data_IF_898619012832
#
_entry.id   IF_898619012832
#
_cell.length_a   1.000
_cell.length_b   1.000
_cell.length_c   1.000
_cell.angle_alpha   90.00
_cell.angle_beta   90.00
_cell.angle_gamma   90.00
#
_symmetry.space_group_name_H-M   'P 1'
#
loop_
_entity.id
_entity.type
_entity.pdbx_description
1 polymer ?
#
# COMPACT_ATOMS: atom_id res chain seq x y z
N UNK A 1 -3.56 1.03 18.18
CA UNK A 1 -3.62 0.57 16.62
C UNK A 1 -4.48 -0.26 16.64
N UNK A 2 -5.19 -1.15 15.49
CA UNK A 2 -5.88 -2.56 16.08
C UNK A 2 -4.60 -3.34 14.97
N UNK A 3 -4.71 -4.58 15.92
CA UNK A 3 -3.67 -5.28 15.40
C UNK A 3 -4.60 -6.37 14.94
N UNK A 4 -5.07 -6.63 13.76
CA UNK A 4 -6.19 -8.17 13.46
C UNK A 4 -5.48 -9.43 14.34
N UNK A 5 -6.52 -10.53 14.10
CA UNK A 5 -6.28 -11.59 14.33
C UNK A 5 -5.42 -12.61 12.92
N UNK A 6 -4.66 -13.29 12.61
CA UNK A 6 -4.61 -13.67 11.41
C UNK A 6 -5.50 -14.49 10.35
N UNK A 7 -6.47 -14.96 11.52
CA UNK A 7 -7.98 -15.55 10.89
C UNK A 7 -8.71 -14.29 9.93
N UNK A 8 -8.24 -13.26 10.87
CA UNK A 8 -9.08 -12.14 9.86
C UNK A 8 -8.36 -11.42 8.30
N UNK A 9 -7.43 -11.85 8.42
CA UNK A 9 -6.62 -11.99 6.72
C UNK A 9 -6.99 -12.92 5.70
N UNK A 10 -7.91 -13.99 6.01
CA UNK A 10 -8.27 -14.43 4.75
C UNK A 10 -9.89 -13.77 4.31
N UNK A 11 -10.10 -12.51 5.20
CA UNK A 11 -11.39 -11.91 4.62
C UNK A 11 -11.17 -10.72 3.85
N UNK A 12 -9.83 -10.41 4.16
CA UNK A 12 -9.15 -9.04 3.15
C UNK A 12 -9.07 -9.24 1.83
N UNK A 13 -8.53 -8.28 1.03
CA UNK A 13 -8.16 -8.26 -0.30
C UNK A 13 -7.03 -8.59 -0.04
N UNK A 14 -6.19 -9.61 -1.00
CA UNK A 14 -4.88 -10.15 -1.43
C UNK A 14 -4.31 -10.12 -2.24
N UNK A 15 -2.68 -9.69 -2.06
CA UNK A 15 -1.82 -9.78 -3.28
C UNK A 15 -0.79 -10.85 -3.07
N UNK A 16 -1.11 -11.52 -3.92
CA UNK A 16 -0.38 -12.76 -3.39
C UNK A 16 0.90 -12.66 -4.90
N UNK A 17 1.80 -13.24 -4.06
CA UNK A 17 3.31 -13.39 -4.89
C UNK A 17 4.36 -14.24 -4.27
N UNK A 18 5.20 -15.33 -5.33
CA UNK A 18 6.18 -15.63 -4.47
C UNK A 18 7.32 -14.89 -4.00
N UNK A 19 8.44 -15.50 -3.05
CA UNK A 19 9.16 -14.49 -2.67
C UNK A 19 10.60 -14.08 -3.77
N UNK A 20 11.11 -15.31 -5.09
CA UNK A 20 11.42 -14.85 -6.08
C UNK A 20 11.01 -13.41 -6.76
N UNK A 21 9.58 -13.50 -6.83
CA UNK A 21 9.01 -12.91 -7.71
C UNK A 21 9.44 -11.16 -7.13
N UNK A 22 9.42 -11.62 -5.76
CA UNK A 22 9.24 -10.25 -5.01
C UNK A 22 10.73 -9.72 -4.81
N UNK A 23 11.90 -9.96 -4.90
CA UNK A 23 12.78 -10.41 -4.99
C UNK A 23 13.26 -9.19 -6.39
N UNK A 24 12.89 -10.17 -7.34
CA UNK A 24 13.03 -9.21 -8.67
C UNK A 24 12.41 -7.96 -8.79
N UNK A 25 11.17 -7.77 -8.19
CA UNK A 25 10.58 -6.45 -8.31
C UNK A 25 11.65 -5.36 -7.31
N UNK A 26 11.89 -6.19 -6.06
CA UNK A 26 13.16 -5.09 -5.35
C UNK A 26 14.41 -4.76 -6.18
N UNK A 27 14.86 -5.60 -6.98
CA UNK A 27 15.91 -5.58 -8.00
C UNK A 27 15.73 -4.36 -8.87
N UNK A 28 14.64 -4.69 -9.58
CA UNK A 28 14.20 -4.02 -10.65
C UNK A 28 13.79 -2.58 -10.21
N UNK A 29 13.60 -1.93 -9.27
CA UNK A 29 12.70 -0.58 -8.57
C UNK A 29 14.11 -0.02 -8.10
N UNK A 30 14.95 -1.06 -7.16
CA UNK A 30 16.18 -0.42 -6.68
C UNK A 30 17.02 0.21 -7.32
N UNK A 31 16.92 -0.36 -8.55
CA UNK A 31 18.09 0.34 -9.70
C UNK A 31 17.15 1.68 -10.29
N UNK A 32 15.52 1.81 -10.71
CA UNK A 32 14.94 2.69 -11.01
C UNK A 32 14.22 3.73 -9.87
N UNK A 33 15.20 3.34 -8.67
CA UNK A 33 14.71 4.70 -7.51
C UNK A 33 12.96 5.09 -7.47
N UNK A 34 12.24 3.86 -7.32
CA UNK A 34 10.73 4.74 -6.87
C UNK A 34 10.65 5.54 -6.06
N UNK A 35 9.39 6.44 -6.57
CA UNK A 35 9.11 7.16 -5.24
C UNK A 35 9.00 6.90 -4.01
N UNK A 36 9.10 7.37 -3.56
CA UNK A 36 9.37 6.78 -2.05
C UNK A 36 7.81 7.48 -0.98
N UNK A 37 6.74 7.80 -1.35
CA UNK A 37 5.63 8.21 -1.39
C UNK A 37 4.79 7.98 -2.17
N UNK A 38 4.15 6.59 -2.29
CA UNK A 38 3.17 6.06 -2.90
C UNK A 38 1.50 6.22 -2.16
N UNK A 39 0.98 6.02 -3.26
CA UNK A 39 -0.56 6.65 -3.03
C UNK A 39 -0.99 4.92 -2.62
N UNK A 40 -2.06 4.91 -1.47
CA UNK A 40 -2.99 3.72 -0.95
C UNK A 40 -3.10 3.11 -2.05
N UNK A 41 -3.33 1.51 -1.97
CA UNK A 41 -3.71 1.27 -2.67
C UNK A 41 -5.70 0.77 -2.30
N UNK A 42 -5.57 0.42 -1.54
CA UNK A 42 -6.63 -0.21 -0.87
C UNK A 42 -6.65 0.35 0.55
N UNK A 43 -7.85 1.11 1.43
CA UNK A 43 -7.77 1.37 2.93
C UNK A 43 -7.16 -0.33 3.47
N UNK A 44 -7.28 -1.11 3.29
CA UNK A 44 -6.83 -2.09 4.48
C UNK A 44 -6.80 -3.45 3.41
N UNK A 45 -5.40 -3.95 3.07
CA UNK A 45 -4.82 -5.29 2.32
C UNK A 45 -4.36 -5.84 2.96
N UNK A 46 -3.92 -7.27 2.48
CA UNK A 46 -2.62 -8.24 2.72
C UNK A 46 -1.94 -8.25 1.46
N UNK A 47 -0.46 -8.57 1.78
CA UNK A 47 0.50 -8.89 0.85
C UNK A 47 1.10 -9.86 1.40
N UNK A 48 0.68 -11.16 0.52
CA UNK A 48 1.25 -12.65 0.92
C UNK A 48 2.34 -13.24 0.07
N UNK A 49 3.31 -13.57 0.82
CA UNK A 49 4.75 -13.96 0.29
C UNK A 49 4.70 -15.42 0.51
N UNK A 50 5.07 -16.15 -0.61
CA UNK A 50 5.39 -17.68 -0.80
C UNK A 50 6.52 -18.12 -0.63
N UNK A 51 7.55 -18.71 -0.02
CA UNK A 51 8.52 -19.43 0.17
C UNK A 51 8.60 -20.49 -0.64
N UNK A 52 9.51 -20.97 -1.67
CA UNK A 52 9.63 -22.41 -2.24
C UNK A 52 10.79 -23.36 -1.06
N UNK A 53 10.60 -23.88 -1.15
CA UNK A 53 11.35 -25.46 -0.66
C UNK A 53 13.09 -25.26 -1.01
N UNK A 54 12.72 -25.27 -2.45
CA UNK A 54 14.24 -24.56 -2.92
C UNK A 54 14.36 -23.37 -2.61
N UNK A 55 14.14 -22.27 -2.85
CA UNK A 55 14.58 -20.84 -1.91
C UNK A 55 14.88 -21.38 -0.56
N UNK A 56 13.84 -21.67 -0.01
CA UNK A 56 14.79 -21.70 1.46
C UNK A 56 15.51 -22.29 1.43
N UNK A 57 16.06 -23.63 0.71
CA UNK A 57 17.10 -24.43 0.62
C UNK A 57 18.35 -23.53 0.18
N UNK A 58 18.41 -22.93 -0.59
CA UNK A 58 19.44 -22.34 -1.33
C UNK A 58 19.84 -20.78 -0.93
N UNK A 59 19.19 -20.45 0.25
CA UNK A 59 18.95 -19.35 1.16
C UNK A 59 19.54 -19.72 2.74
N UNK A 60 19.09 -20.57 2.65
CA UNK A 60 19.05 -20.41 4.39
C UNK A 60 19.84 -22.12 4.55
N UNK A 61 20.24 -23.23 3.90
CA UNK A 61 20.70 -24.46 3.82
C UNK A 61 19.49 -25.48 4.10
N UNK A 62 18.60 -25.22 4.59
CA UNK A 62 17.69 -26.61 5.01
C UNK A 62 17.26 -26.41 6.09
N UNK A 63 17.55 -25.27 6.81
CA UNK A 63 17.47 -25.44 8.71
C UNK A 63 16.15 -25.02 8.93
N UNK A 64 14.65 -24.96 7.52
CA UNK A 64 13.87 -24.61 8.40
C UNK A 64 13.31 -25.24 7.43
N UNK A 65 11.62 -25.47 8.72
CA UNK A 65 10.91 -26.42 8.53
C UNK A 65 10.85 -27.27 7.00
N UNK A 66 10.79 -28.38 6.45
CA UNK A 66 10.52 -29.12 5.20
C UNK A 66 8.82 -28.59 4.90
N UNK A 67 8.80 -27.54 4.47
CA UNK A 67 7.13 -26.87 3.98
C UNK A 67 7.48 -25.53 3.17
N UNK A 68 6.31 -25.39 2.52
CA UNK A 68 5.91 -23.97 2.04
C UNK A 68 5.92 -23.18 2.79
N UNK A 69 6.58 -22.35 3.65
CA UNK A 69 6.50 -21.09 4.25
C UNK A 69 5.78 -19.57 4.19
N UNK A 70 4.91 -19.23 4.58
CA UNK A 70 4.62 -17.97 3.92
C UNK A 70 4.69 -16.83 5.11
N UNK A 71 4.74 -15.40 4.24
CA UNK A 71 4.49 -14.39 5.19
C UNK A 71 3.40 -13.56 4.62
N UNK A 72 2.87 -13.19 5.32
CA UNK A 72 1.64 -12.12 5.43
C UNK A 72 1.93 -10.89 5.99
N UNK A 73 1.81 -10.05 4.66
CA UNK A 73 1.94 -8.12 5.72
C UNK A 73 0.48 -7.77 5.80
N UNK A 74 -0.26 -6.94 6.72
CA UNK A 74 -1.05 -6.70 6.99
C UNK A 74 -1.03 -4.88 6.52
N UNK A 75 -1.54 -4.49 5.36
CA UNK A 75 -0.93 -2.85 5.39
C UNK A 75 -2.71 -2.82 5.63
N UNK A 76 -2.80 -1.27 6.21
CA UNK A 76 -3.77 -0.33 7.05
C UNK A 76 -3.31 0.98 6.54
N UNK A 77 -3.86 1.73 6.43
CA UNK A 77 -4.07 3.15 6.23
C UNK A 77 -4.89 3.95 6.89
N UNK A 78 -4.18 4.22 7.63
CA UNK A 78 -4.94 4.93 9.36
C UNK A 78 -5.90 6.36 8.72
N UNK A 79 -5.09 6.98 7.65
CA UNK A 79 -5.29 8.26 6.89
C UNK A 79 -4.56 7.88 5.97
N UNK A 80 -4.82 8.45 4.89
CA UNK A 80 -4.25 8.50 3.15
C UNK A 80 -2.31 8.43 3.45
N UNK A 81 -1.78 9.27 4.34
CA UNK A 81 -0.28 9.44 4.59
C UNK A 81 0.28 8.67 5.65
N UNK A 82 -0.40 7.77 6.46
CA UNK A 82 -0.08 6.73 7.65
C UNK A 82 -0.54 5.60 7.23
N UNK A 83 0.79 4.79 7.41
CA UNK A 83 0.68 3.46 7.01
C UNK A 83 1.00 2.67 8.06
N UNK A 84 0.28 1.83 8.30
CA UNK A 84 0.40 0.69 9.21
C UNK A 84 1.06 -1.05 8.57
N UNK A 85 2.00 -1.39 8.89
CA UNK A 85 2.25 -2.65 8.23
C UNK A 85 2.30 -3.40 9.75
N UNK A 86 1.82 -4.79 9.66
CA UNK A 86 2.20 -5.99 10.43
C UNK A 86 2.01 -7.13 9.69
N UNK A 87 3.71 -7.79 9.81
CA UNK A 87 4.17 -8.78 9.49
C UNK A 87 3.25 -10.11 11.01
N UNK A 88 3.45 -11.07 9.84
CA UNK A 88 2.63 -12.36 10.03
C UNK A 88 3.76 -13.69 9.40
N UNK A 89 4.50 -14.54 10.00
CA UNK A 89 5.07 -15.28 9.80
C UNK A 89 4.33 -16.97 9.85
N UNK A 90 3.56 -17.62 9.32
CA UNK A 90 2.96 -19.04 9.30
C UNK A 90 1.80 -18.92 10.24
N UNK A 91 1.15 -17.56 10.04
CA UNK A 91 -0.34 -16.69 10.73
C UNK A 91 0.30 -16.44 12.46
N UNK A 92 2.12 -15.94 12.83
CA UNK A 92 2.22 -15.72 13.97
C UNK A 92 2.93 -14.62 13.82
N UNK A 93 2.40 -13.26 14.62
CA UNK A 93 2.94 -12.15 14.69
C UNK A 93 4.01 -11.83 14.72
N UNK A 94 4.81 -10.86 14.14
CA UNK A 94 6.46 -10.84 14.11
C UNK A 94 6.44 -9.37 14.38
N UNK A 95 6.35 -8.39 13.83
CA UNK A 95 7.26 -7.02 13.41
C UNK A 95 5.93 -6.01 13.10
N UNK A 96 5.78 -5.07 13.81
CA UNK A 96 5.13 -4.14 13.34
C UNK A 96 5.41 -2.84 13.35
N UNK A 97 5.42 -2.22 11.96
CA UNK A 97 6.05 -0.87 11.66
C UNK A 97 4.72 -0.04 11.05
N UNK A 98 5.19 1.30 11.40
CA UNK A 98 4.38 2.60 11.39
C UNK A 98 5.26 3.69 11.10
N UNK A 99 4.40 4.47 9.60
CA UNK A 99 5.06 5.66 9.62
C UNK A 99 4.01 6.74 9.17
N UNK A 100 4.12 7.37 9.11
CA UNK A 100 3.74 8.80 8.36
C UNK A 100 4.36 9.69 6.95
N UNK A 101 4.02 9.67 5.74
CA UNK A 101 4.75 10.11 4.60
C UNK A 101 4.60 11.60 4.93
N UNK A 102 4.16 12.65 5.83
CA UNK A 102 4.91 13.86 6.22
C UNK A 102 5.88 13.80 7.39
N UNK A 103 6.15 12.95 8.23
CA UNK A 103 7.30 12.86 8.77
C UNK A 103 8.28 12.46 8.48
N UNK A 104 9.18 12.92 7.83
CA UNK A 104 10.63 12.66 7.59
C UNK A 104 11.78 13.33 8.07
N UNK A 105 12.69 12.56 8.05
CA UNK A 105 14.07 13.45 8.37
C UNK A 105 15.05 13.35 7.42
N UNK A 106 16.30 14.67 7.53
CA UNK A 106 16.87 14.26 6.73
C UNK A 106 18.26 13.91 7.07
N UNK A 107 19.07 13.30 6.15
CA UNK A 107 20.42 12.26 6.50
C UNK A 107 21.04 13.39 6.33
N UNK A 108 22.69 12.86 6.79
CA UNK A 108 23.48 13.74 6.46
C UNK A 108 24.19 14.32 5.48
N UNK A 109 23.02 13.88 4.23
CA UNK A 109 23.63 14.15 3.23
C UNK A 109 22.60 14.88 2.84
N UNK A 110 21.01 15.56 3.41
CA UNK A 110 20.58 16.69 3.25
C UNK A 110 19.06 15.54 2.35
N UNK A 111 19.06 13.86 2.78
CA UNK A 111 18.27 13.34 1.58
C UNK A 111 17.12 13.47 2.40
N UNK A 112 15.95 13.84 2.28
CA UNK A 112 14.82 13.58 2.76
C UNK A 112 14.16 11.77 3.18
N UNK A 113 14.73 11.04 4.33
CA UNK A 113 14.50 9.25 4.77
C UNK A 113 13.06 9.42 5.62
N UNK A 114 12.16 8.56 5.08
CA UNK A 114 11.33 8.22 5.90
C UNK A 114 11.20 7.85 7.47
N UNK A 115 10.60 8.51 8.53
CA UNK A 115 10.67 8.11 10.09
C UNK A 115 9.52 6.90 10.01
N UNK A 116 9.87 5.93 10.17
CA UNK A 116 9.16 4.66 11.15
C UNK A 116 9.26 4.67 12.42
N UNK A 117 8.31 4.03 13.23
CA UNK A 117 8.48 3.18 14.41
C UNK A 117 8.62 2.10 14.00
N UNK A 118 9.14 0.93 14.97
CA UNK A 118 9.10 -0.22 14.59
C UNK A 118 9.01 -1.30 15.95
N UNK A 119 7.70 -2.02 16.19
CA UNK A 119 7.69 -2.88 17.34
C UNK A 119 7.40 -4.50 17.55
N UNK A 120 8.22 -4.74 18.01
CA UNK A 120 8.41 -6.54 17.73
C UNK A 120 7.65 -6.93 18.84
N UNK A 121 7.00 -8.17 18.34
CA UNK A 121 5.68 -9.00 19.11
C UNK A 121 6.29 -10.31 18.86
N UNK A 122 7.32 -10.57 19.10
CA UNK A 122 8.08 -11.61 19.44
C UNK A 122 8.80 -10.87 20.39
N UNK A 123 9.47 -12.33 21.46
CA UNK A 123 10.01 -12.33 22.59
C UNK A 123 11.40 -11.16 21.36
N UNK A 124 12.02 -10.48 22.75
CA UNK A 124 13.13 -9.69 21.91
C UNK A 124 14.67 -10.70 21.52
N UNK A 125 14.68 -11.67 22.26
CA UNK A 125 15.85 -13.01 21.97
C UNK A 125 15.33 -13.51 20.45
N UNK A 126 14.49 -13.26 20.16
CA UNK A 126 14.19 -14.08 18.42
C UNK A 126 15.05 -12.98 17.86
N UNK A 127 15.51 -12.06 18.18
CA UNK A 127 16.28 -10.97 17.01
C UNK A 127 17.76 -11.14 17.46
N UNK A 128 18.57 -11.44 16.92
CA UNK A 128 20.25 -11.20 17.48
C UNK A 128 21.05 -9.90 17.68
N UNK A 129 20.27 -8.97 16.97
CA UNK A 129 20.23 -7.39 17.21
C UNK A 129 19.16 -6.52 17.71
N UNK A 130 19.32 -4.98 17.70
CA UNK A 130 18.38 -4.35 17.28
C UNK A 130 18.50 -3.90 15.90
N UNK A 131 19.41 -4.07 15.19
CA UNK A 131 20.18 -3.88 14.00
C UNK A 131 19.22 -4.67 12.64
N UNK A 132 19.43 -6.53 13.31
CA UNK A 132 18.41 -7.06 12.92
C UNK A 132 16.91 -6.76 12.74
N UNK A 133 16.26 -6.33 14.01
CA UNK A 133 14.89 -6.12 13.58
C UNK A 133 14.58 -4.42 13.39
N UNK A 134 15.71 -3.98 12.89
CA UNK A 134 15.44 -2.32 11.87
C UNK A 134 16.04 -3.16 10.54
N UNK A 135 16.46 -4.32 10.05
CA UNK A 135 16.67 -4.85 8.75
C UNK A 135 15.54 -5.21 8.24
N UNK A 136 14.84 -6.53 9.30
CA UNK A 136 13.38 -6.89 9.15
C UNK A 136 12.27 -5.57 8.48
N UNK A 137 12.43 -4.75 9.28
CA UNK A 137 11.52 -3.58 9.35
C UNK A 137 11.67 -3.12 8.15
N UNK A 138 12.92 -2.51 7.78
CA UNK A 138 13.14 -2.04 5.99
C UNK A 138 12.62 -2.58 5.28
N UNK A 139 13.00 -4.30 5.25
CA UNK A 139 12.69 -5.13 4.44
C UNK A 139 10.79 -5.34 4.17
N UNK A 140 10.26 -5.26 5.41
CA UNK A 140 8.52 -5.15 5.31
C UNK A 140 8.10 -4.13 4.38
N UNK A 141 8.86 -2.49 5.16
CA UNK A 141 8.53 -1.39 4.29
C UNK A 141 8.95 -1.57 2.51
N UNK A 142 10.13 -1.64 2.49
CA UNK A 142 10.29 -2.67 0.83
C UNK A 142 9.44 -2.96 0.30
N UNK A 143 9.37 -3.88 0.68
CA UNK A 143 8.16 -4.86 0.03
C UNK A 143 6.92 -4.61 -0.35
N UNK A 144 6.15 -4.34 0.59
CA UNK A 144 5.06 -2.86 0.49
C UNK A 144 5.31 -2.35 -0.38
N UNK A 145 6.65 -1.30 -0.49
CA UNK A 145 6.15 -0.20 -1.53
C UNK A 145 6.32 -0.85 -3.13
N UNK A 146 7.43 -1.77 -2.97
CA UNK A 146 7.50 -2.55 -4.24
C UNK A 146 6.56 -3.14 -5.27
N UNK A 147 5.50 -3.71 -4.09
CA UNK A 147 4.44 -4.13 -4.86
C UNK A 147 3.39 -3.21 -4.59
N UNK A 148 3.15 -2.39 -3.90
CA UNK A 148 2.17 -1.03 -4.43
C UNK A 148 2.99 -0.29 -5.18
N UNK A 149 4.10 -0.19 -5.69
CA UNK A 149 4.35 0.43 -7.14
C UNK A 149 3.63 -0.32 -7.99
N UNK A 150 4.69 -1.47 -8.11
CA UNK A 150 4.21 -2.40 -9.51
C UNK A 150 3.13 -2.13 -9.56
N UNK A 151 2.08 -2.77 -8.35
CA UNK A 151 0.33 -2.68 -8.70
C UNK A 151 0.08 -1.16 -9.33
N UNK A 152 -0.24 -0.19 -8.83
CA UNK A 152 0.01 1.34 -9.43
C UNK A 152 0.50 1.67 -10.23
N UNK A 153 1.04 1.31 -11.16
CA UNK A 153 2.10 1.32 -12.51
C UNK A 153 2.41 0.19 -13.38
N UNK A 154 1.75 -0.57 -13.45
CA UNK A 154 2.60 -2.15 -13.91
C UNK A 154 0.90 -2.60 -14.23
N UNK A 155 0.09 -2.49 -13.20
CA UNK A 155 -0.93 -3.69 -13.37
C UNK A 155 -2.39 -2.76 -14.36
N UNK A 156 -2.64 -3.39 -15.00
CA UNK A 156 -4.09 -2.65 -15.80
C UNK A 156 -5.08 -3.12 -14.92
N UNK A 157 -5.66 -4.42 -14.18
CA UNK A 157 -6.78 -4.84 -13.58
C UNK A 157 -6.73 -4.34 -12.48
N UNK A 158 -6.03 -3.33 -11.54
CA UNK A 158 -6.48 -3.15 -10.49
C UNK A 158 -7.56 -2.41 -10.18
N UNK A 159 -8.59 -3.09 -9.68
CA UNK A 159 -10.05 -2.15 -9.86
C UNK A 159 -10.65 -2.05 -8.64
N UNK A 160 -11.10 -0.26 -8.89
CA UNK A 160 -11.16 0.07 -7.37
C UNK A 160 -12.98 0.12 -6.90
N UNK A 161 -13.44 -0.17 -5.86
CA UNK A 161 -14.92 -0.07 -6.01
C UNK A 161 -15.65 1.66 -5.84
N UNK A 162 -16.63 2.19 -6.28
CA UNK A 162 -17.03 3.15 -6.03
C UNK A 162 -17.56 3.34 -4.95
N UNK A 163 -16.98 4.88 -4.47
CA UNK A 163 -17.29 5.43 -2.86
C UNK A 163 -19.05 4.60 -2.34
N UNK A 164 -19.61 4.23 -1.46
CA UNK A 164 -20.65 3.89 -1.10
C UNK A 164 -21.48 5.13 -1.68
N UNK A 165 -22.53 5.15 -1.95
CA UNK A 165 -23.53 6.70 -2.02
C UNK A 165 -23.95 6.28 -0.57
N UNK A 166 -23.54 7.32 0.28
CA UNK A 166 -23.99 7.71 2.03
C UNK A 166 -25.67 7.91 1.43
N UNK A 167 -26.34 6.88 1.84
CA UNK A 167 -28.27 6.82 1.69
C UNK A 167 -28.33 7.81 2.81
N UNK A 168 -28.00 9.19 2.95
CA UNK A 168 -28.72 9.89 3.93
C UNK A 168 -30.00 9.47 4.07
N UNK A 169 -30.70 8.77 4.90
CA UNK A 169 -32.33 8.40 4.75
C UNK A 169 -32.65 9.84 5.17
N UNK A 170 -32.38 11.12 5.77
CA UNK A 170 -33.12 12.07 6.17
C UNK A 170 -33.07 13.15 5.23
N UNK A 171 -34.42 13.45 5.11
CA UNK A 171 -34.93 15.15 4.31
C UNK A 171 -34.13 16.49 4.75
N UNK A 172 -33.08 16.60 4.37
CA UNK A 172 -32.07 17.90 4.76
C UNK A 172 -32.85 18.62 5.07
N UNK A 173 -33.06 18.90 6.66
CA UNK A 173 -33.58 20.55 6.90
C UNK A 173 -32.30 21.49 6.96
N UNK A 174 -32.46 21.80 6.02
CA UNK A 174 -31.46 23.72 6.06
C UNK A 174 -31.02 24.03 7.49
N UNK A 175 -29.15 23.20 7.79
CA UNK A 175 -28.40 24.42 8.84
C UNK A 175 -27.08 23.83 8.89
N UNK A 176 -26.33 24.46 8.17
CA UNK A 176 -24.71 24.09 8.61
C UNK A 176 -24.09 23.51 7.26
N UNK A 177 -23.42 24.41 6.59
CA UNK A 177 -22.08 23.59 5.89
C UNK A 177 -21.22 22.97 6.27
N UNK A 178 -21.74 22.30 7.04
CA UNK A 178 -20.44 21.03 7.26
C UNK A 178 -20.02 20.60 6.56
N UNK A 179 -18.88 20.69 6.39
CA UNK A 179 -17.64 20.17 5.82
C UNK A 179 -17.87 18.65 5.76
N UNK A 180 -18.49 17.91 4.24
CA UNK A 180 -18.43 16.40 4.99
C UNK A 180 -17.04 16.22 4.68
N UNK A 181 -16.71 15.65 5.71
CA UNK A 181 -15.39 14.78 5.60
C UNK A 181 -15.23 13.99 5.10
N UNK A 182 -14.49 13.93 4.31
CA UNK A 182 -14.35 12.77 3.05
C UNK A 182 -13.46 12.01 3.36
N UNK A 183 -14.81 10.60 3.75
CA UNK A 183 -13.86 9.50 5.02
C UNK A 183 -12.87 9.24 3.55
N UNK A 184 -12.09 8.70 3.40
CA UNK A 184 -11.11 8.41 2.78
C UNK A 184 -11.50 6.72 2.29
N UNK A 185 -11.63 6.07 1.39
CA UNK A 185 -12.30 4.65 1.05
C UNK A 185 -11.97 4.45 -0.27
N UNK A 186 -10.95 3.46 -0.38
CA UNK A 186 -10.42 2.84 -1.38
C UNK A 186 -10.85 1.25 -1.21
N UNK A 187 -11.46 0.63 -1.87
CA UNK A 187 -11.93 -0.49 -1.94
C UNK A 187 -11.52 -1.26 -3.24
N UNK A 188 -10.95 -2.90 -3.01
CA UNK A 188 -10.93 -3.92 -4.40
C UNK A 188 -12.30 -4.47 -4.34
N UNK A 189 -12.26 -4.09 -5.84
CA UNK A 189 -13.58 -4.70 -6.67
C UNK A 189 -13.13 -6.48 -6.36
N UNK A 190 -11.54 -6.95 -6.69
CA UNK A 190 -11.61 -8.34 -5.88
C UNK A 190 -11.12 -8.16 -5.20
N UNK A 191 -10.94 -10.17 -4.85
CA UNK A 191 -10.61 -10.57 -3.59
C UNK A 191 -9.38 -10.88 -3.57
N UNK A 192 -8.32 -10.94 -4.86
CA UNK A 192 -7.03 -11.40 -4.80
C UNK A 192 -6.24 -11.03 -6.44
N UNK A 193 -5.75 -10.37 -6.58
CA UNK A 193 -4.50 -10.22 -7.19
C UNK A 193 -3.28 -11.13 -7.23
N UNK A 194 -2.68 -11.91 -8.45
CA UNK A 194 -1.50 -12.71 -8.13
C UNK A 194 -0.63 -11.54 -9.23
N UNK A 195 0.13 -11.93 -8.38
CA UNK A 195 1.46 -11.30 -9.38
C UNK A 195 2.39 -12.74 -9.80
N UNK A 196 2.23 -12.87 -10.94
CA UNK A 196 2.80 -13.95 -11.36
C UNK A 196 4.32 -14.40 -11.42
N UNK A 197 5.58 -15.42 -11.23
CA UNK A 197 6.69 -15.23 -11.54
C UNK A 197 6.92 -14.74 -12.98
N UNK A 198 6.56 -15.10 -13.92
CA UNK A 198 6.47 -15.13 -15.25
C UNK A 198 6.49 -13.21 -15.83
N UNK A 199 6.10 -12.66 -14.82
CA UNK A 199 5.08 -11.90 -15.77
C UNK A 199 6.23 -10.60 -15.55
N UNK A 200 6.83 -9.95 -16.41
CA UNK A 200 7.39 -9.01 -16.84
C UNK A 200 6.80 -7.23 -16.61
N UNK A 201 7.67 -6.71 -15.74
CA UNK A 201 6.62 -5.07 -15.78
C UNK A 201 6.81 -4.48 -17.46
N UNK A 202 5.70 -4.48 -17.56
CA UNK A 202 5.97 -3.39 -18.78
C UNK A 202 5.49 -1.71 -18.50
N UNK A 203 6.07 -1.17 -18.48
CA UNK A 203 6.07 0.57 -18.08
C UNK A 203 4.70 0.82 -19.29
N UNK A 204 3.75 0.77 -18.68
CA UNK A 204 2.46 1.34 -19.80
C UNK A 204 2.54 3.24 -19.53
N UNK A 205 2.60 3.82 -20.64
CA UNK A 205 2.14 5.04 -21.01
C UNK A 205 0.58 5.68 -20.76
N UNK A 206 0.04 5.91 -19.57
CA UNK A 206 -1.02 6.26 -19.67
C UNK A 206 -1.17 7.54 -20.62
N UNK A 207 -1.43 7.50 -21.42
CA UNK A 207 -1.67 8.97 -22.64
C UNK A 207 -3.21 9.70 -21.69
N UNK A 208 -3.83 9.15 -21.47
CA UNK A 208 -4.74 10.07 -20.60
C UNK A 208 -4.88 10.30 -18.86
N UNK A 209 -5.17 11.78 -18.23
CA UNK A 209 -4.80 11.25 -16.76
C UNK A 209 -5.44 10.43 -15.79
N UNK A 210 -4.38 9.61 -15.58
CA UNK A 210 -4.57 8.25 -14.75
C UNK A 210 -4.70 8.66 -13.45
N UNK A 211 -4.54 10.11 -13.46
CA UNK A 211 -4.74 10.65 -11.76
C UNK A 211 -5.88 10.21 -11.45
N UNK A 212 -6.82 10.46 -12.05
CA UNK A 212 -8.37 9.98 -12.04
C UNK A 212 -8.80 8.54 -11.48
N UNK A 213 -7.51 7.72 -11.59
CA UNK A 213 -8.24 6.33 -11.03
C UNK A 213 -7.50 5.89 -10.15
N UNK A 214 -6.41 6.32 -9.90
CA UNK A 214 -5.76 5.74 -8.71
C UNK A 214 -5.16 6.52 -7.58
N UNK A 215 -5.76 7.59 -7.58
CA UNK A 215 -5.33 8.92 -6.61
C UNK A 215 -3.93 9.64 -6.91
N UNK A 216 -3.24 10.56 -6.36
CA UNK A 216 -2.61 11.03 -6.42
C UNK A 216 -2.01 12.01 -4.57
N UNK A 217 -0.73 11.97 -4.08
CA UNK A 217 -0.37 13.25 -3.87
C UNK A 217 -0.26 14.18 -4.40
N UNK A 218 -0.33 15.64 -3.93
CA UNK A 218 -0.12 16.93 -3.78
C UNK A 218 0.40 17.68 -2.67
N UNK A 219 1.50 18.48 -2.79
CA UNK A 219 2.03 19.13 -1.54
C UNK A 219 1.02 20.62 -1.10
N UNK A 220 0.76 20.74 0.05
CA UNK A 220 -0.18 21.88 0.15
C UNK A 220 0.94 22.83 0.26
N UNK A 221 0.28 24.70 0.53
CA UNK A 221 0.64 25.60 1.18
C UNK A 221 1.79 25.36 2.12
N UNK A 222 1.63 24.57 2.62
CA UNK A 222 2.37 24.53 4.37
C UNK A 222 3.43 23.14 3.82
N UNK A 223 3.78 22.51 2.85
CA UNK A 223 4.98 21.44 2.77
C UNK A 223 4.13 20.76 2.72
N UNK A 224 2.74 20.40 3.48
CA UNK A 224 2.52 18.69 3.93
C UNK A 224 1.83 18.32 2.59
N UNK A 225 1.81 16.42 2.78
CA UNK A 225 0.90 16.14 1.41
C UNK A 225 -0.12 16.29 1.81
N UNK A 226 -1.41 16.34 0.90
CA UNK A 226 -2.35 16.12 0.96
C UNK A 226 -2.48 15.13 0.13
N UNK A 227 -3.83 13.99 0.03
CA UNK A 227 -4.11 12.95 -0.52
C UNK A 227 -4.99 13.12 -1.82
N UNK A 228 -5.16 13.32 -2.52
CA UNK A 228 -6.16 14.02 -3.57
C UNK A 228 -6.87 12.66 -3.98
N UNK A 229 -8.03 11.83 -3.62
CA UNK A 229 -8.67 10.68 -4.01
C UNK A 229 -8.90 10.56 -5.46
N UNK A 230 -8.98 9.46 -5.91
CA UNK A 230 -9.41 9.04 -7.57
C UNK A 230 -10.82 9.80 -8.07
N UNK A 231 -11.00 10.10 -8.76
CA UNK A 231 -12.02 10.09 -9.50
C UNK A 231 -12.31 9.37 -10.37
N UNK A 232 -13.68 8.42 -10.71
CA UNK A 232 -13.72 7.97 -11.83
C UNK A 232 -15.38 8.91 -12.47
N UNK A 233 -14.65 9.18 -13.59
CA UNK A 233 -15.48 10.04 -14.67
C UNK A 233 -16.54 9.48 -14.82
N UNK A 234 -17.64 9.49 -13.98
CA UNK A 234 -19.02 8.48 -15.27
C UNK A 234 -19.35 9.09 -15.99
N UNK A 235 -19.47 8.60 -16.95
CA UNK A 235 -20.20 8.63 -18.31
C UNK A 235 -21.76 9.22 -18.12
N UNK A 236 -22.17 10.20 -18.21
CA UNK A 236 -23.26 10.99 -17.90
C UNK A 236 -24.25 10.18 -18.91
N UNK A 237 -24.95 10.06 -18.22
CA UNK A 237 -26.50 9.66 -18.83
C UNK A 237 -26.73 11.44 -19.61
N UNK A 238 -27.37 11.53 -20.91
CA UNK A 238 -26.97 12.95 -21.48
C UNK A 238 -28.39 13.63 -21.03
N UNK A 239 -27.82 14.62 -19.72
CA UNK A 239 -28.53 15.71 -19.06
C UNK A 239 -28.02 16.61 -17.78
N UNK A 240 -26.94 15.93 -17.29
CA UNK A 240 -26.22 16.18 -16.39
C UNK A 240 -25.02 17.22 -16.16
N UNK A 241 -25.51 18.47 -15.47
CA UNK A 241 -24.45 19.47 -15.84
C UNK A 241 -23.06 19.33 -15.78
N UNK A 242 -22.39 19.98 -16.45
CA UNK A 242 -20.99 19.54 -16.41
C UNK A 242 -20.21 19.84 -15.14
N UNK A 243 -19.41 18.86 -14.62
CA UNK A 243 -18.21 18.75 -13.44
C UNK A 243 -18.03 19.84 -13.58
N UNK A 244 -17.59 20.29 -12.29
CA UNK A 244 -17.30 21.91 -12.09
C UNK A 244 -15.32 21.91 -12.54
N UNK A 245 -15.09 22.47 -13.93
CA UNK A 245 -13.86 22.95 -14.56
C UNK A 245 -12.98 23.48 -13.17
N UNK A 246 -12.16 23.13 -12.44
CA UNK A 246 -11.45 23.82 -11.75
C UNK A 246 -10.38 22.54 -11.41
N UNK A 247 -8.81 22.48 -12.56
CA UNK A 247 -7.83 22.88 -12.15
C UNK A 247 -7.25 23.00 -13.12
N UNK A 248 -6.83 24.49 -13.30
CA UNK A 248 -5.91 25.52 -14.34
C UNK A 248 -4.51 25.08 -13.59
N UNK A 249 -3.86 24.00 -14.44
CA UNK A 249 -2.35 24.00 -14.06
C UNK A 249 -1.65 25.29 -14.60
N UNK A 250 -1.30 26.35 -13.79
CA UNK A 250 -0.52 27.39 -14.78
C UNK A 250 1.08 26.37 -15.01
N UNK A 251 1.48 26.57 -15.93
CA UNK A 251 2.79 26.05 -16.62
C UNK A 251 3.68 27.45 -16.51
#
# INVERSE_FOLDING_TARGET
MYQPAYKRLAKLTAIELDREKADELRDYFWSHKPPEILPPLFDEYVIRITYSAEWIQKNFGGQLPLGSTSQEIYVCHDTPTKTYLLSYMEGKKQVQVTFDYNDTVEDDKGRLSLRYNVETLMPITAWASDDELHQEANDIINLYRYVTFYLLYYRPDVEYADRPVSRSSRPRTNRGAGKQTNTFVLRSKVRRYSIDRHEIPTERNYRKFAWSVRGHYRRGKNGKLIYVTPHQARRRSSGERAAPRKYVIKT
#
